data_IF_225832528313
#
_entry.id   IF_225832528313
#
_cell.length_a   1.000
_cell.length_b   1.000
_cell.length_c   1.000
_cell.angle_alpha   90.00
_cell.angle_beta   90.00
_cell.angle_gamma   90.00
#
_symmetry.space_group_name_H-M   'P 1'
#
loop_
_entity.id
_entity.type
_entity.pdbx_description
1 polymer ?
#
# COMPACT_ATOMS: atom_id res chain seq x y z
N UNK A 1 24.67 -0.82 -12.66
CA UNK A 1 24.36 0.70 -13.18
C UNK A 1 22.79 1.00 -12.84
N UNK A 2 23.22 1.81 -11.23
CA UNK A 2 21.89 2.22 -10.84
C UNK A 2 20.63 2.58 -12.01
N UNK A 3 19.47 2.43 -11.97
CA UNK A 3 18.26 3.18 -12.88
C UNK A 3 17.84 4.54 -11.73
N UNK A 4 18.11 5.15 -11.74
CA UNK A 4 17.42 6.16 -10.79
C UNK A 4 16.13 6.39 -11.17
N UNK A 5 15.14 6.37 -10.73
CA UNK A 5 13.80 6.86 -10.80
C UNK A 5 13.66 8.42 -11.79
N UNK A 6 12.94 9.02 -12.53
CA UNK A 6 12.78 9.79 -13.08
C UNK A 6 11.95 10.83 -12.04
N UNK A 7 12.62 12.46 -12.32
CA UNK A 7 11.64 13.55 -11.13
C UNK A 7 10.04 12.89 -11.24
N UNK A 8 9.60 12.65 -12.53
CA UNK A 8 8.15 12.39 -12.55
C UNK A 8 8.29 10.88 -12.01
N UNK A 9 8.57 9.92 -11.96
CA UNK A 9 8.34 8.95 -11.62
C UNK A 9 7.92 9.30 -9.42
N UNK A 10 9.24 9.92 -9.58
CA UNK A 10 8.87 10.05 -7.77
C UNK A 10 7.60 11.32 -7.48
N UNK A 11 7.22 12.09 -8.48
CA UNK A 11 6.53 12.42 -8.10
C UNK A 11 5.05 12.37 -8.36
N UNK A 12 4.74 11.24 -9.60
CA UNK A 12 3.63 10.18 -9.27
C UNK A 12 3.37 9.42 -7.86
N UNK A 13 4.25 8.68 -7.63
CA UNK A 13 4.62 7.40 -6.44
C UNK A 13 4.14 8.58 -5.22
N UNK A 14 4.48 10.04 -5.18
CA UNK A 14 4.28 10.20 -3.98
C UNK A 14 2.80 10.75 -3.61
N UNK A 15 2.57 11.43 -4.86
CA UNK A 15 0.86 11.71 -5.04
C UNK A 15 -0.11 10.48 -5.12
N UNK A 16 0.59 9.08 -5.00
CA UNK A 16 0.16 7.84 -5.22
C UNK A 16 0.15 7.40 -3.64
N UNK A 17 1.04 7.90 -3.01
CA UNK A 17 1.10 7.71 -1.60
C UNK A 17 0.08 8.27 -0.54
N UNK A 18 -0.03 9.75 -0.94
CA UNK A 18 -1.49 10.33 -0.48
C UNK A 18 -2.03 10.07 -1.03
N UNK A 19 -2.89 10.03 -1.90
CA UNK A 19 -3.90 9.28 -2.61
C UNK A 19 -4.14 7.59 -1.05
N UNK A 20 -3.23 7.04 -1.16
CA UNK A 20 -3.17 5.63 -0.04
C UNK A 20 -3.41 6.48 1.36
N UNK A 21 -2.88 7.25 1.84
CA UNK A 21 -3.36 7.55 3.29
C UNK A 21 -5.00 8.77 3.03
N UNK A 22 -5.01 8.86 2.01
CA UNK A 22 -6.23 9.45 2.35
C UNK A 22 -7.33 8.57 2.18
N UNK A 23 -7.08 7.44 1.39
CA UNK A 23 -7.66 6.35 1.56
C UNK A 23 -7.92 5.53 3.11
N UNK A 24 -7.03 5.60 3.67
CA UNK A 24 -6.57 5.07 4.95
C UNK A 24 -7.64 5.84 6.21
N UNK A 25 -7.93 7.19 5.83
CA UNK A 25 -8.48 7.94 6.61
C UNK A 25 -10.02 7.72 6.67
N UNK A 26 -10.59 7.49 5.20
CA UNK A 26 -11.42 6.98 4.69
C UNK A 26 -12.31 5.70 5.33
N UNK A 27 -11.40 4.62 5.19
CA UNK A 27 -11.54 3.19 5.99
C UNK A 27 -11.80 4.09 7.51
N UNK A 28 -11.02 4.24 8.01
CA UNK A 28 -11.23 4.46 9.83
C UNK A 28 -12.69 5.19 9.29
N UNK A 29 -13.21 6.15 8.76
CA UNK A 29 -14.31 6.67 9.31
C UNK A 29 -15.40 5.46 8.35
N UNK A 30 -15.59 4.54 7.82
CA UNK A 30 -16.47 3.62 7.49
C UNK A 30 -16.55 2.70 8.85
N UNK A 31 -15.34 2.06 9.41
CA UNK A 31 -15.60 1.58 10.18
C UNK A 31 -15.85 2.00 11.56
N UNK A 32 -15.95 3.42 11.78
CA UNK A 32 -16.25 4.31 13.02
C UNK A 32 -17.85 4.11 12.45
N UNK A 33 -18.34 4.64 11.28
CA UNK A 33 -19.76 4.50 11.05
C UNK A 33 -20.32 2.58 11.19
N UNK A 34 -19.69 2.04 10.95
CA UNK A 34 -20.35 0.79 11.22
C UNK A 34 -20.51 0.29 12.31
N UNK A 35 -19.43 0.51 13.40
CA UNK A 35 -19.28 0.62 14.92
C UNK A 35 -20.64 1.13 15.86
N UNK A 36 -20.96 2.93 15.28
CA UNK A 36 -22.47 3.52 15.47
C UNK A 36 -23.45 3.28 14.80
N UNK A 37 -23.53 2.08 13.77
CA UNK A 37 -24.75 1.85 12.86
C UNK A 37 -25.72 0.65 13.70
N UNK A 38 -26.92 1.25 14.35
CA UNK A 38 -27.97 0.53 14.61
C UNK A 38 -28.65 -0.45 14.10
N UNK A 39 -28.20 -0.68 12.43
CA UNK A 39 -28.72 -1.81 11.83
C UNK A 39 -27.72 -2.83 11.37
N UNK A 40 -27.80 -3.62 11.73
CA UNK A 40 -26.47 -4.83 11.62
C UNK A 40 -26.11 -4.91 9.96
N UNK A 41 -26.89 -5.20 9.04
CA UNK A 41 -26.81 -5.47 8.11
C UNK A 41 -25.89 -4.04 7.49
N UNK A 42 -26.66 -2.78 7.53
CA UNK A 42 -25.64 -1.66 7.58
C UNK A 42 -24.45 -1.46 8.49
N UNK A 43 -23.75 -2.04 9.51
CA UNK A 43 -22.47 -2.24 9.94
C UNK A 43 -21.80 -2.88 9.23
N UNK A 44 -22.39 -4.34 9.04
CA UNK A 44 -21.53 -5.31 7.64
C UNK A 44 -21.19 -4.50 6.44
N UNK A 45 -22.22 -3.91 6.21
CA UNK A 45 -21.73 -3.53 4.67
C UNK A 45 -20.61 -2.31 4.80
N UNK A 46 -20.86 -1.35 5.91
CA UNK A 46 -19.45 -0.36 6.40
C UNK A 46 -18.35 -0.85 6.37
N UNK A 47 -18.39 -2.02 7.20
CA UNK A 47 -17.06 -2.84 7.51
C UNK A 47 -16.64 -3.43 6.64
N UNK A 48 -17.54 -4.20 5.36
CA UNK A 48 -16.59 -4.73 4.42
C UNK A 48 -16.32 -3.86 3.32
N UNK A 49 -16.50 -2.39 3.40
CA UNK A 49 -16.28 -1.38 2.54
C UNK A 49 -15.31 -0.69 2.74
N UNK A 50 -14.69 -0.82 4.39
CA UNK A 50 -13.86 -0.70 4.65
C UNK A 50 -12.62 -1.17 4.34
N UNK A 51 -12.92 -2.76 5.13
CA UNK A 51 -12.10 -3.53 4.59
C UNK A 51 -11.01 -3.31 2.91
N UNK A 52 -12.22 -3.24 2.11
CA UNK A 52 -11.96 -2.75 0.69
C UNK A 52 -11.27 -2.06 0.73
N UNK A 53 -11.75 -0.75 0.80
CA UNK A 53 -10.55 0.60 0.98
C UNK A 53 -9.55 0.39 1.36
N UNK A 54 -9.14 0.16 2.46
CA UNK A 54 -7.81 -0.33 2.83
C UNK A 54 -7.01 -1.77 2.16
N UNK A 55 -7.59 -2.26 1.28
CA UNK A 55 -6.97 -3.36 0.52
C UNK A 55 -6.22 -2.26 -1.07
N UNK A 56 -7.29 -1.63 -1.39
CA UNK A 56 -6.91 -0.67 -2.43
C UNK A 56 -5.91 0.49 -2.01
N UNK A 57 -6.36 0.79 -0.85
CA UNK A 57 -5.16 1.63 -0.35
C UNK A 57 -3.62 1.42 -0.44
N UNK A 58 -3.52 -0.11 0.03
CA UNK A 58 -1.97 -1.09 -0.05
C UNK A 58 -2.11 -0.91 -1.19
N UNK A 59 -2.84 -1.62 -2.21
CA UNK A 59 -2.72 -2.12 -3.50
C UNK A 59 -1.99 -0.18 -4.43
N UNK A 60 -2.14 0.76 -3.59
CA UNK A 60 -1.81 1.96 -4.47
C UNK A 60 -0.55 2.18 -3.69
N UNK A 61 -0.01 1.85 -2.59
CA UNK A 61 0.66 2.28 -1.84
C UNK A 61 2.09 1.33 -2.52
N UNK A 62 2.18 0.05 -2.57
CA UNK A 62 3.00 -1.25 -3.52
C UNK A 62 3.50 -0.65 -4.54
N UNK A 63 2.16 0.29 -5.12
CA UNK A 63 2.53 0.43 -6.74
C UNK A 63 3.01 1.24 -7.24
N UNK A 64 3.12 2.17 -5.47
CA UNK A 64 3.94 3.92 -5.49
C UNK A 64 5.51 3.38 -5.09
N UNK A 65 5.40 2.02 -4.51
CA UNK A 65 7.29 2.22 -4.19
C UNK A 65 8.10 1.41 -5.58
N UNK A 66 6.81 0.52 -6.32
CA UNK A 66 7.59 -0.04 -7.23
C UNK A 66 7.63 1.29 -8.42
N UNK A 67 7.01 2.21 -8.53
CA UNK A 67 7.51 3.49 -9.06
C UNK A 67 8.91 4.34 -9.02
N UNK A 68 8.67 4.53 -7.69
CA UNK A 68 10.22 4.82 -7.05
C UNK A 68 11.02 4.41 -7.17
N UNK A 69 11.70 2.94 -7.89
CA UNK A 69 12.44 1.94 -7.93
C UNK A 69 12.67 1.19 -6.87
N UNK A 70 13.06 -0.11 -6.81
CA UNK A 70 13.20 -1.39 -6.20
C UNK A 70 14.23 -0.89 -4.72
N UNK A 71 13.37 -0.79 -3.27
CA UNK A 71 14.34 -1.27 -2.29
C UNK A 71 15.12 -2.37 -2.34
N UNK A 72 16.17 -2.35 -2.60
CA UNK A 72 17.51 -3.82 -2.88
C UNK A 72 16.84 -4.72 -1.44
N UNK A 73 16.26 -5.85 -1.98
CA UNK A 73 16.28 -6.40 -1.34
C UNK A 73 17.14 -7.99 -1.90
N UNK A 74 18.29 -7.43 -1.78
CA UNK A 74 19.71 -8.52 -2.42
C UNK A 74 19.83 -9.50 -1.32
N UNK A 75 18.93 -11.19 -0.88
CA UNK A 75 19.42 -12.03 -0.53
C UNK A 75 20.40 -12.69 -1.63
N UNK A 76 21.62 -11.74 -1.46
CA UNK A 76 23.08 -12.20 -1.94
C UNK A 76 23.74 -13.76 -0.66
N UNK A 77 22.71 -14.82 -1.14
CA UNK A 77 23.70 -16.09 -0.35
C UNK A 77 23.87 -16.89 -2.05
N UNK A 78 24.93 -16.50 -2.23
CA UNK A 78 25.99 -17.58 -2.73
C UNK A 78 26.73 -17.72 -1.71
N UNK A 79 26.82 -19.34 -1.36
CA UNK A 79 27.56 -19.95 -0.77
C UNK A 79 28.91 -20.28 -1.08
N UNK A 80 30.16 -20.13 -0.23
CA UNK A 80 31.43 -20.12 -0.89
C UNK A 80 31.77 -22.04 -1.39
N UNK A 81 31.58 -21.98 -2.67
CA UNK A 81 32.51 -23.22 -3.02
C UNK A 81 33.78 -23.13 -2.68
N UNK A 82 34.25 -23.39 -2.11
CA UNK A 82 35.64 -24.45 -1.20
C UNK A 82 35.07 -25.71 -2.39
N UNK A 83 36.10 -25.72 -3.61
CA UNK A 83 36.45 -26.62 -4.20
C UNK A 83 37.10 -26.84 -5.35
N UNK A 84 38.78 -26.80 -5.65
CA UNK A 84 39.58 -27.85 -5.31
C UNK A 84 40.89 -27.39 -5.47
#
# INVERSE_FOLDING_TARGET
MAIEPSQDAQRIAESMRHTAEELECAEETLHRSASASPDQRTAERLDRLGDAVTAEARAIARRAGNLAGPARTEPSSSPPEQRR
#
